data_IF_811172210751
#
_entry.id   IF_811172210751
#
_cell.length_a   1.000
_cell.length_b   1.000
_cell.length_c   1.000
_cell.angle_alpha   90.00
_cell.angle_beta   90.00
_cell.angle_gamma   90.00
#
_symmetry.space_group_name_H-M   'P 1'
#
loop_
_entity.id
_entity.type
_entity.pdbx_description
1 polymer ?
#
# COMPACT_ATOMS: atom_id res chain seq x y z
N UNK A 1 10.42 19.82 20.41
CA UNK A 1 8.70 20.23 20.15
C UNK A 1 8.16 19.05 20.55
N UNK A 2 7.13 19.22 21.29
CA UNK A 2 6.20 18.31 21.67
C UNK A 2 5.00 17.56 21.67
N UNK A 3 4.95 16.46 20.95
CA UNK A 3 3.15 16.32 21.04
C UNK A 3 3.58 14.58 21.84
N UNK A 4 2.88 15.63 23.23
CA UNK A 4 2.29 14.30 23.79
C UNK A 4 1.07 14.57 23.63
N UNK A 5 0.18 13.03 23.87
CA UNK A 5 0.17 12.72 25.19
C UNK A 5 -0.76 11.55 25.04
N UNK A 6 -0.96 10.50 26.42
CA UNK A 6 -1.24 9.69 26.76
C UNK A 6 -2.41 8.64 25.33
N UNK A 7 -1.63 7.71 24.93
CA UNK A 7 -3.03 6.60 24.70
C UNK A 7 -1.97 5.18 26.14
N UNK A 8 -3.31 5.90 27.75
CA UNK A 8 -3.09 5.35 29.04
C UNK A 8 -4.16 4.14 28.37
N UNK A 9 -4.19 3.21 27.41
CA UNK A 9 -5.47 2.74 27.68
C UNK A 9 -4.82 0.78 27.55
N UNK A 10 -5.28 0.09 28.63
CA UNK A 10 -5.16 -1.00 29.14
C UNK A 10 -5.79 -1.93 27.55
N UNK A 11 -4.96 -2.35 26.85
CA UNK A 11 -5.96 -3.12 26.23
C UNK A 11 -5.85 -4.39 26.46
N UNK A 12 -6.80 -5.15 27.32
CA UNK A 12 -7.67 -6.52 27.52
C UNK A 12 -8.00 -6.87 26.07
N UNK A 13 -7.77 -6.75 25.31
CA UNK A 13 -8.02 -7.39 24.36
C UNK A 13 -7.15 -7.80 23.11
N UNK A 14 -6.87 -8.84 22.53
CA UNK A 14 -6.35 -9.50 21.28
C UNK A 14 -6.63 -9.64 20.07
N UNK A 15 -7.36 -8.25 20.00
CA UNK A 15 -7.67 -8.40 18.52
C UNK A 15 -6.66 -8.02 17.83
N UNK A 16 -5.97 -8.74 16.73
CA UNK A 16 -5.42 -8.17 15.99
C UNK A 16 -5.96 -6.91 15.03
N UNK A 17 -5.44 -5.73 14.70
CA UNK A 17 -5.67 -4.68 14.28
C UNK A 17 -5.78 -4.85 12.36
N UNK A 18 -6.94 -4.44 11.91
CA UNK A 18 -6.77 -4.53 10.79
C UNK A 18 -6.06 -3.03 9.88
N UNK A 19 -4.94 -2.89 9.55
CA UNK A 19 -4.20 -1.20 8.95
C UNK A 19 -4.11 -1.13 7.69
N UNK A 20 -4.53 -0.60 6.85
CA UNK A 20 -3.98 -0.46 5.41
C UNK A 20 -3.32 0.89 5.29
N UNK A 21 -2.10 0.26 4.85
CA UNK A 21 -0.88 1.21 4.75
C UNK A 21 -0.09 1.59 3.72
N UNK A 22 -0.22 2.10 2.53
CA UNK A 22 0.55 2.64 1.14
C UNK A 22 2.13 2.65 1.39
N UNK A 23 2.63 1.57 1.02
CA UNK A 23 3.81 1.48 0.52
C UNK A 23 4.49 2.77 0.21
N UNK A 24 5.16 3.87 0.33
CA UNK A 24 6.14 4.40 -0.34
C UNK A 24 7.36 4.04 -0.99
N UNK A 25 8.56 3.20 -0.43
CA UNK A 25 9.38 2.89 -0.91
C UNK A 25 9.94 1.38 -1.31
N UNK A 26 10.44 1.24 -2.55
CA UNK A 26 10.81 -0.39 -2.54
C UNK A 26 12.12 -0.90 -1.73
N UNK A 27 10.74 -1.33 -0.72
CA UNK A 27 11.94 -1.96 0.68
C UNK A 27 12.58 -3.04 0.06
N UNK A 28 13.61 -3.47 0.99
CA UNK A 28 14.30 -5.09 0.58
C UNK A 28 13.61 -5.81 2.14
N UNK A 29 13.09 -7.28 1.74
CA UNK A 29 12.50 -8.16 2.27
C UNK A 29 13.42 -8.75 2.95
N UNK A 30 13.17 -9.33 4.29
CA UNK A 30 13.62 -10.00 5.34
C UNK A 30 13.71 -11.65 3.91
N UNK A 31 14.77 -12.11 4.00
CA UNK A 31 15.58 -13.03 2.77
C UNK A 31 15.92 -12.96 1.12
N UNK A 32 16.07 -11.27 1.54
CA UNK A 32 16.18 -10.90 0.43
C UNK A 32 15.03 -10.52 -0.87
N UNK A 33 15.62 -9.90 -1.96
CA UNK A 33 14.37 -9.32 -2.96
C UNK A 33 14.01 -8.12 -2.47
N UNK A 34 13.46 -7.49 -3.57
CA UNK A 34 12.52 -6.46 -3.72
C UNK A 34 10.96 -6.50 -3.17
N UNK A 35 10.30 -5.85 -2.32
CA UNK A 35 8.89 -5.51 -2.39
C UNK A 35 8.14 -6.04 -3.30
N UNK A 36 8.61 -4.63 -4.45
CA UNK A 36 7.67 -4.68 -5.73
C UNK A 36 7.89 -5.26 -6.77
N UNK A 37 8.55 -6.13 -6.73
CA UNK A 37 9.23 -7.45 -7.78
C UNK A 37 8.69 -8.40 -6.94
N UNK A 38 8.55 -8.51 -5.71
CA UNK A 38 7.59 -9.72 -5.24
C UNK A 38 5.82 -9.98 -5.07
N UNK A 39 5.38 -8.28 -5.01
CA UNK A 39 4.24 -7.98 -4.91
C UNK A 39 3.38 -8.03 -6.26
N UNK A 40 4.42 -7.84 -7.54
CA UNK A 40 4.08 -7.80 -8.68
C UNK A 40 3.96 -8.83 -9.53
N UNK A 41 4.54 -10.47 -8.92
CA UNK A 41 5.35 -11.26 -9.74
C UNK A 41 3.84 -12.20 -10.34
N UNK A 42 2.75 -12.31 -9.69
CA UNK A 42 1.61 -12.64 -9.50
C UNK A 42 0.59 -12.17 -11.03
N UNK A 43 -0.01 -12.90 -11.43
CA UNK A 43 -1.40 -12.77 -12.31
C UNK A 43 -2.33 -11.20 -11.69
N UNK A 44 -2.74 -10.48 -11.67
CA UNK A 44 -3.24 -9.04 -11.37
C UNK A 44 -5.15 -10.19 -11.30
N UNK A 45 -5.51 -10.32 -10.03
CA UNK A 45 -6.81 -10.68 -10.14
C UNK A 45 -7.48 -9.87 -10.66
N UNK A 46 -7.70 -8.30 -11.11
CA UNK A 46 -8.35 -8.18 -11.96
C UNK A 46 -7.80 -6.22 -12.15
N UNK A 47 -8.64 -5.63 -13.06
CA UNK A 47 -7.97 -4.38 -13.46
C UNK A 47 -9.07 -3.07 -13.24
N UNK A 48 -8.38 -1.91 -12.53
CA UNK A 48 -9.21 -1.00 -12.30
C UNK A 48 -9.26 0.32 -12.94
N UNK A 49 -10.14 0.94 -13.43
CA UNK A 49 -9.95 2.30 -14.70
C UNK A 49 -10.59 3.19 -14.20
N UNK A 50 -9.65 4.69 -14.37
CA UNK A 50 -10.20 5.71 -13.90
C UNK A 50 -9.22 6.70 -14.68
N UNK A 51 -9.51 7.81 -14.71
CA UNK A 51 -9.52 8.80 -15.39
C UNK A 51 -8.43 10.08 -14.53
N UNK A 52 -7.09 9.73 -14.86
CA UNK A 52 -6.27 10.92 -14.50
C UNK A 52 -6.47 12.30 -14.77
N UNK A 53 -6.73 13.45 -13.98
CA UNK A 53 -6.66 14.52 -14.38
C UNK A 53 -6.13 15.48 -15.25
N UNK A 54 -6.00 16.41 -15.94
CA UNK A 54 -5.23 16.73 -16.45
C UNK A 54 -4.34 17.90 -15.84
N UNK A 55 -2.35 18.19 -15.89
CA UNK A 55 -2.05 18.74 -15.31
C UNK A 55 -0.86 19.24 -16.52
N UNK A 56 -0.13 19.97 -15.76
CA UNK A 56 0.61 20.93 -16.85
C UNK A 56 1.62 20.40 -17.86
N UNK A 57 1.46 20.49 -19.06
CA UNK A 57 1.67 19.70 -19.60
C UNK A 57 1.52 18.42 -20.32
N UNK A 58 0.85 17.54 -19.38
CA UNK A 58 -0.01 16.81 -20.18
C UNK A 58 -1.81 16.91 -19.81
N UNK A 59 -3.03 16.35 -21.01
CA UNK A 59 -3.89 15.99 -20.89
C UNK A 59 -4.64 14.85 -20.05
N UNK A 60 -5.51 15.34 -19.66
CA UNK A 60 -6.53 14.05 -19.05
C UNK A 60 -6.25 13.06 -19.80
N UNK A 61 -6.49 12.05 -19.30
CA UNK A 61 -6.18 10.22 -19.82
C UNK A 61 -7.01 9.29 -19.31
N UNK A 62 -7.58 8.26 -19.56
CA UNK A 62 -8.19 7.11 -19.03
C UNK A 62 -6.86 6.18 -18.81
N UNK A 63 -6.85 5.45 -17.46
CA UNK A 63 -5.89 4.64 -17.18
C UNK A 63 -6.66 3.19 -16.79
N UNK A 64 -5.63 2.57 -16.56
CA UNK A 64 -6.18 1.42 -15.85
C UNK A 64 -4.53 0.97 -14.97
N UNK A 65 -5.29 0.21 -13.80
CA UNK A 65 -4.36 -0.05 -13.20
C UNK A 65 -4.72 -1.80 -12.54
N UNK A 66 -3.30 -2.71 -12.56
CA UNK A 66 -4.00 -4.07 -11.97
C UNK A 66 -4.05 -4.12 -10.70
N UNK A 67 -4.95 -4.70 -10.40
CA UNK A 67 -4.94 -5.34 -8.41
C UNK A 67 -4.30 -6.70 -8.03
N UNK A 68 -3.29 -6.92 -7.60
CA UNK A 68 -2.68 -8.12 -6.60
C UNK A 68 -3.86 -8.72 -5.51
N UNK A 69 -3.58 -9.72 -5.39
CA UNK A 69 -3.56 -10.48 -4.19
C UNK A 69 -3.18 -10.73 -3.18
N UNK A 70 -1.72 -10.35 -3.24
CA UNK A 70 -0.30 -10.72 -2.15
C UNK A 70 -0.59 -9.94 -1.40
N UNK A 71 -1.12 -10.15 -0.24
CA UNK A 71 -0.58 -9.72 1.25
C UNK A 71 0.88 -9.17 1.36
N UNK A 72 1.46 -7.95 1.44
CA UNK A 72 3.20 -8.40 1.92
C UNK A 72 2.66 -8.34 3.73
N UNK A 73 2.73 -9.67 4.10
CA UNK A 73 2.82 -10.20 5.33
C UNK A 73 4.34 -9.62 5.50
N UNK A 74 5.07 -8.24 6.21
CA UNK A 74 6.28 -8.41 6.35
C UNK A 74 6.64 -9.07 8.15
#
# INVERSE_FOLDING_TARGET
MHFGRHMHREVTSWAAADWLLRSQHNRTLPGGGKLWDRVTAGEPVGRIHFTLAARQAQPARGTAAGVGATCCVA
#
